data_IF_984313520355
#
_entry.id   IF_984313520355
#
_cell.length_a   1.000
_cell.length_b   1.000
_cell.length_c   1.000
_cell.angle_alpha   90.00
_cell.angle_beta   90.00
_cell.angle_gamma   90.00
#
_symmetry.space_group_name_H-M   'P 1'
#
loop_
_entity.id
_entity.type
_entity.pdbx_description
1 polymer ?
#
# COMPACT_ATOMS: atom_id res chain seq x y z
N UNK A 1 3.17 18.87 16.00
CA UNK A 1 1.87 18.93 15.65
C UNK A 1 1.03 18.14 15.12
N UNK A 2 1.07 16.82 15.98
CA UNK A 2 0.28 15.94 15.09
C UNK A 2 -0.70 14.99 15.90
N UNK A 3 -0.68 15.57 17.39
CA UNK A 3 -1.64 15.17 18.22
C UNK A 3 -3.17 15.60 18.79
N UNK A 4 -2.91 17.08 17.78
CA UNK A 4 -3.99 18.02 17.98
C UNK A 4 -5.49 17.69 17.57
N UNK A 5 -5.44 16.54 15.93
CA UNK A 5 -6.43 16.06 15.52
C UNK A 5 -7.03 15.06 16.23
N UNK A 6 -6.51 14.23 17.32
CA UNK A 6 -7.39 13.25 18.17
C UNK A 6 -8.18 14.15 19.24
N UNK A 7 -7.73 15.50 19.36
CA UNK A 7 -8.61 15.84 20.03
C UNK A 7 -9.90 16.88 19.71
N UNK A 8 -9.92 16.26 18.64
CA UNK A 8 -11.48 16.58 17.61
C UNK A 8 -13.03 16.28 17.90
N UNK A 9 -12.79 15.57 19.24
CA UNK A 9 -13.75 14.96 19.89
C UNK A 9 -14.67 16.05 20.45
N UNK A 10 -15.82 16.46 20.19
CA UNK A 10 -16.78 17.29 21.01
C UNK A 10 -17.57 16.34 21.97
N UNK A 11 -17.35 14.80 22.15
CA UNK A 11 -17.78 13.53 22.77
C UNK A 11 -17.67 13.68 24.03
N UNK A 12 -16.71 14.22 24.31
CA UNK A 12 -15.89 14.68 25.80
C UNK A 12 -17.14 14.89 27.07
N UNK A 13 -18.16 15.79 26.52
CA UNK A 13 -19.40 15.66 27.61
C UNK A 13 -20.50 15.30 27.54
N UNK A 14 -20.76 14.76 26.04
CA UNK A 14 -22.28 14.89 25.60
C UNK A 14 -22.15 12.77 24.91
N UNK A 15 -22.62 12.45 25.78
CA UNK A 15 -22.59 11.11 26.20
C UNK A 15 -22.66 9.97 24.43
N UNK A 16 -23.45 10.71 24.13
CA UNK A 16 -24.81 10.07 22.92
C UNK A 16 -24.42 10.67 21.05
N UNK A 17 -23.49 12.29 21.18
CA UNK A 17 -23.31 12.56 20.13
C UNK A 17 -22.05 13.09 20.23
N UNK A 18 -21.38 12.62 18.78
CA UNK A 18 -20.06 12.54 18.82
C UNK A 18 -19.65 14.33 18.33
N UNK A 19 -20.74 14.77 17.50
CA UNK A 19 -20.53 16.51 17.49
C UNK A 19 -21.65 17.29 17.79
N UNK A 20 -21.73 18.65 18.59
CA UNK A 20 -22.62 19.19 18.61
C UNK A 20 -23.41 19.66 17.09
N UNK A 21 -24.69 19.59 16.87
CA UNK A 21 -25.52 20.01 15.46
C UNK A 21 -25.03 21.36 15.31
N UNK A 22 -25.03 21.94 16.44
CA UNK A 22 -24.46 23.53 15.63
C UNK A 22 -22.89 23.50 15.33
N UNK A 23 -22.27 22.75 15.70
CA UNK A 23 -20.84 22.84 15.24
C UNK A 23 -20.39 22.48 14.05
N UNK A 24 -21.18 20.75 13.75
CA UNK A 24 -21.61 20.80 12.36
C UNK A 24 -21.91 21.19 11.03
N UNK A 25 -23.11 22.48 11.68
CA UNK A 25 -24.03 23.08 10.88
C UNK A 25 -22.82 24.35 10.64
N UNK A 26 -22.09 24.47 11.28
CA UNK A 26 -20.83 26.17 10.93
C UNK A 26 -19.97 25.46 10.28
N UNK A 27 -18.68 24.19 10.47
CA UNK A 27 -17.85 23.82 9.47
C UNK A 27 -18.58 23.02 7.86
N UNK A 28 -20.36 22.75 7.71
CA UNK A 28 -20.68 22.51 6.63
C UNK A 28 -20.47 24.01 5.59
N UNK A 29 -21.48 25.06 6.57
CA UNK A 29 -21.17 26.88 5.95
C UNK A 29 -20.02 26.83 5.73
N UNK A 30 -18.87 26.57 6.26
CA UNK A 30 -17.58 26.72 5.84
C UNK A 30 -16.92 26.08 4.71
N UNK A 31 -17.52 25.05 4.41
CA UNK A 31 -16.79 24.19 3.59
C UNK A 31 -17.89 24.71 2.04
N UNK A 32 -18.92 24.60 2.31
CA UNK A 32 -20.14 25.29 1.16
C UNK A 32 -19.51 26.69 0.73
N UNK A 33 -19.07 27.36 1.77
CA UNK A 33 -18.06 28.75 1.53
C UNK A 33 -16.97 28.76 0.68
N UNK A 34 -16.43 28.20 0.99
CA UNK A 34 -14.88 27.44 0.12
C UNK A 34 -15.13 26.54 -0.94
N UNK A 35 -16.37 25.79 -1.24
CA UNK A 35 -16.35 25.53 -2.71
C UNK A 35 -16.91 26.20 -3.56
N UNK A 36 -17.73 27.48 -3.19
CA UNK A 36 -18.41 28.19 -4.50
C UNK A 36 -17.15 28.84 -4.75
N UNK A 37 -16.36 29.63 -3.77
CA UNK A 37 -15.15 30.15 -3.82
C UNK A 37 -14.36 29.67 -5.00
N UNK A 38 -13.84 28.64 -4.84
CA UNK A 38 -13.14 27.79 -6.10
C UNK A 38 -13.79 27.47 -6.75
N UNK A 39 -14.87 26.87 -7.28
CA UNK A 39 -15.72 26.42 -8.59
C UNK A 39 -16.50 27.99 -8.90
N UNK A 40 -16.39 28.71 -8.47
CA UNK A 40 -17.42 29.74 -8.63
C UNK A 40 -18.74 29.75 -8.72
N UNK A 41 -19.43 28.88 -8.12
CA UNK A 41 -20.21 28.47 -7.99
C UNK A 41 -21.46 29.41 -7.52
N UNK A 42 -22.54 29.86 -8.16
CA UNK A 42 -23.77 30.92 -7.35
C UNK A 42 -23.82 30.56 -5.61
N UNK A 43 -23.90 31.47 -5.08
CA UNK A 43 -24.31 31.76 -3.64
C UNK A 43 -25.69 30.77 -3.50
N UNK A 44 -27.30 30.52 -4.78
CA UNK A 44 -27.75 29.62 -4.34
C UNK A 44 -27.73 28.27 -4.52
N UNK A 45 -26.70 27.72 -4.98
CA UNK A 45 -25.94 26.36 -5.24
C UNK A 45 -26.16 25.40 -3.76
N UNK A 46 -27.42 24.49 -4.15
CA UNK A 46 -26.44 23.83 -2.71
C UNK A 46 -25.57 22.81 -2.55
N UNK A 47 -25.81 22.94 -1.08
CA UNK A 47 -24.51 22.30 -0.37
C UNK A 47 -24.06 20.48 -0.97
N UNK A 48 -24.91 19.86 -1.48
CA UNK A 48 -24.99 18.49 -1.64
C UNK A 48 -24.67 18.27 -3.00
N UNK A 49 -25.20 19.28 -3.85
CA UNK A 49 -24.86 19.53 -5.35
C UNK A 49 -23.06 19.94 -5.41
N UNK A 50 -22.51 21.20 -4.26
CA UNK A 50 -21.19 21.20 -4.03
C UNK A 50 -19.91 20.49 -4.36
N UNK A 51 -20.87 19.47 -3.34
CA UNK A 51 -19.73 18.25 -2.75
C UNK A 51 -19.71 17.29 -3.79
N UNK A 52 -20.87 16.97 -4.38
CA UNK A 52 -20.51 16.20 -5.66
C UNK A 52 -19.81 16.78 -6.55
N UNK A 53 -19.84 17.99 -7.17
CA UNK A 53 -19.34 18.31 -8.11
C UNK A 53 -18.05 18.52 -7.90
N UNK A 54 -17.49 18.95 -6.67
CA UNK A 54 -15.63 18.89 -6.50
C UNK A 54 -15.14 18.56 -5.66
N UNK A 55 -16.11 16.93 -6.13
CA UNK A 55 -15.49 15.77 -5.64
C UNK A 55 -15.02 16.08 -3.62
N UNK A 56 -15.66 16.51 -3.05
CA UNK A 56 -15.74 16.61 -1.94
C UNK A 56 -16.31 15.63 -1.15
N UNK A 57 -16.00 15.21 0.09
CA UNK A 57 -16.78 14.54 1.21
C UNK A 57 -17.92 14.94 1.81
N UNK A 58 -18.54 14.70 2.42
CA UNK A 58 -19.56 15.59 3.15
C UNK A 58 -18.75 16.01 4.88
N UNK A 59 -18.79 16.70 5.37
CA UNK A 59 -17.89 17.72 6.27
C UNK A 59 -17.75 16.37 7.33
N UNK A 60 -19.23 15.44 8.24
CA UNK A 60 -18.76 14.53 9.05
C UNK A 60 -17.82 13.15 8.72
N UNK A 61 -18.15 12.89 7.22
CA UNK A 61 -17.53 12.22 6.58
C UNK A 61 -15.90 12.05 7.04
N UNK A 62 -15.30 13.33 6.40
CA UNK A 62 -14.29 14.02 6.77
C UNK A 62 -13.63 13.77 8.03
N UNK A 63 -14.62 14.73 9.13
CA UNK A 63 -13.67 14.22 10.45
C UNK A 63 -14.10 12.67 10.23
N UNK A 64 -14.39 12.06 10.26
CA UNK A 64 -14.39 10.61 10.63
C UNK A 64 -13.03 9.76 9.80
N UNK A 65 -12.81 10.14 8.39
CA UNK A 65 -11.62 9.92 7.60
C UNK A 65 -10.42 10.48 8.50
N UNK A 66 -10.42 11.66 9.02
CA UNK A 66 -9.13 12.21 9.78
C UNK A 66 -8.79 11.99 11.27
N UNK A 67 -9.95 11.19 11.39
CA UNK A 67 -9.92 10.75 12.86
C UNK A 67 -9.05 8.75 12.91
N UNK A 68 -10.16 8.24 12.32
CA UNK A 68 -9.50 7.48 11.37
C UNK A 68 -7.68 6.92 11.59
N UNK A 69 -7.49 7.99 10.38
CA UNK A 69 -5.91 8.36 9.61
C UNK A 69 -5.31 8.45 10.79
N UNK A 70 -5.68 9.50 11.92
CA UNK A 70 -5.22 9.74 12.74
C UNK A 70 -4.51 9.03 14.06
N UNK A 71 -6.04 8.03 14.22
CA UNK A 71 -5.58 6.92 15.19
C UNK A 71 -4.80 5.83 14.19
N UNK A 72 -4.85 5.18 13.28
CA UNK A 72 -3.79 4.60 12.52
C UNK A 72 -2.46 4.59 12.61
N UNK A 73 -2.15 6.17 12.41
CA UNK A 73 -0.98 6.51 12.55
C UNK A 73 -0.24 6.66 13.91
N UNK A 74 -1.11 7.10 15.31
CA UNK A 74 -0.66 6.76 16.54
C UNK A 74 -0.61 5.31 16.91
N UNK A 75 -1.71 4.40 16.17
CA UNK A 75 -0.95 3.21 16.77
C UNK A 75 -0.11 2.18 16.60
N UNK A 76 0.29 2.26 15.11
CA UNK A 76 1.10 1.61 14.61
C UNK A 76 2.70 2.58 14.82
N UNK A 77 2.44 3.52 15.65
CA UNK A 77 4.00 3.78 16.09
C UNK A 77 3.94 3.61 17.24
N UNK A 78 2.90 3.18 18.21
CA UNK A 78 3.20 2.35 19.18
C UNK A 78 3.07 0.19 19.63
N UNK A 79 3.07 -0.10 18.47
CA UNK A 79 3.53 -1.66 18.91
C UNK A 79 5.06 -2.01 19.13
N UNK A 80 5.86 -0.90 18.24
CA UNK A 80 7.11 -1.24 18.35
C UNK A 80 7.62 -0.66 19.97
N UNK A 81 6.50 0.02 20.84
CA UNK A 81 7.15 0.60 22.32
C UNK A 81 5.95 -0.42 23.22
N UNK A 82 5.42 -1.49 22.89
CA UNK A 82 4.35 -1.76 23.45
C UNK A 82 4.24 -2.31 24.33
N UNK A 83 4.86 -3.64 24.26
CA UNK A 83 4.46 -4.45 25.68
C UNK A 83 5.16 -4.38 26.71
N UNK A 84 6.04 -3.39 27.13
CA UNK A 84 6.53 -3.15 28.49
C UNK A 84 6.11 -1.97 29.00
N UNK A 85 4.68 -0.91 27.98
CA UNK A 85 4.20 -0.07 28.90
C UNK A 85 2.87 0.01 29.50
N UNK A 86 1.92 -1.35 28.61
CA UNK A 86 1.24 -1.57 29.01
C UNK A 86 1.13 -2.45 30.26
N UNK A 87 2.11 -3.04 30.59
CA UNK A 87 2.16 -3.68 31.96
C UNK A 87 2.23 -3.02 32.99
N UNK A 88 2.92 -2.08 32.92
CA UNK A 88 3.34 -0.76 34.01
C UNK A 88 2.54 0.02 34.00
N UNK A 89 1.14 0.40 32.82
CA UNK A 89 -0.58 1.19 33.12
C UNK A 89 -0.89 0.21 33.61
N UNK A 90 -1.23 -0.80 33.79
CA UNK A 90 -2.14 -2.08 33.92
C UNK A 90 -2.43 -2.33 35.36
N UNK A 91 -1.22 -1.47 36.40
CA UNK A 91 -1.02 -1.83 37.66
C UNK A 91 -1.14 -0.48 38.40
N UNK A 92 -1.40 1.13 37.55
CA UNK A 92 -1.97 1.91 37.77
C UNK A 92 -3.74 2.41 37.46
N UNK A 93 -4.06 1.61 36.76
CA UNK A 93 -5.48 2.02 36.53
C UNK A 93 -6.47 1.74 37.26
N UNK A 94 -6.43 0.45 37.93
CA UNK A 94 -7.04 0.32 38.71
C UNK A 94 -7.59 1.13 40.26
N UNK A 95 -7.09 2.81 40.30
CA UNK A 95 -7.20 4.08 41.15
C UNK A 95 -8.01 4.72 40.38
N UNK A 96 -8.55 5.28 39.01
CA UNK A 96 -8.53 6.30 38.43
C UNK A 96 -10.12 5.34 37.82
N UNK A 97 -11.46 5.44 38.28
CA UNK A 97 -12.49 5.44 37.68
C UNK A 97 -12.29 7.03 37.32
N UNK A 98 -13.01 6.92 35.97
CA UNK A 98 -14.04 8.60 35.79
C UNK A 98 -13.25 9.49 34.58
N UNK A 99 -12.68 9.14 33.85
CA UNK A 99 -12.96 9.88 32.41
C UNK A 99 -11.62 9.24 31.17
N UNK A 100 -13.31 9.16 30.24
CA UNK A 100 -12.24 8.31 28.95
C UNK A 100 -11.38 9.58 28.08
N UNK A 101 -10.22 8.73 27.78
CA UNK A 101 -9.77 9.93 27.00
C UNK A 101 -10.20 9.88 25.42
N UNK A 102 -9.97 11.19 24.95
CA UNK A 102 -10.26 11.34 23.80
C UNK A 102 -10.14 10.69 22.34
N UNK A 103 -8.72 10.02 23.05
CA UNK A 103 -8.19 9.04 22.02
C UNK A 103 -9.07 7.47 21.77
N UNK A 104 -9.17 6.82 23.51
CA UNK A 104 -10.36 5.82 23.80
C UNK A 104 -11.87 6.15 23.15
N UNK A 105 -12.18 7.56 23.26
CA UNK A 105 -13.62 7.76 22.66
C UNK A 105 -13.26 7.29 20.97
N UNK A 106 -12.81 8.44 20.86
CA UNK A 106 -12.96 8.14 19.26
C UNK A 106 -12.68 6.31 18.66
N UNK A 107 -11.99 5.63 19.35
CA UNK A 107 -11.74 4.38 19.07
C UNK A 107 -13.20 3.95 19.25
N UNK A 108 -13.45 4.02 20.59
CA UNK A 108 -15.19 3.15 21.05
C UNK A 108 -16.03 3.31 19.94
N UNK A 109 -15.84 4.80 19.15
CA UNK A 109 -17.03 5.25 18.25
C UNK A 109 -16.94 4.87 16.93
N UNK A 110 -15.46 4.72 16.43
CA UNK A 110 -15.42 4.09 15.22
C UNK A 110 -15.98 2.30 15.30
N UNK A 111 -15.38 1.91 16.22
CA UNK A 111 -15.74 0.22 16.72
C UNK A 111 -17.27 0.36 16.40
N UNK A 112 -17.90 1.24 17.50
CA UNK A 112 -19.58 0.98 17.27
C UNK A 112 -19.98 1.24 15.94
N UNK A 113 -19.65 2.09 15.59
CA UNK A 113 -20.19 2.98 14.43
C UNK A 113 -19.98 1.98 12.79
N UNK A 114 -18.43 1.36 12.58
CA UNK A 114 -18.11 1.08 11.84
C UNK A 114 -17.64 -0.44 11.69
N UNK A 115 -18.27 -0.66 13.14
CA UNK A 115 -17.58 -2.37 13.32
C UNK A 115 -16.23 -2.79 12.72
N UNK A 116 -15.04 -1.80 12.43
CA UNK A 116 -13.96 -1.86 11.87
C UNK A 116 -12.77 -2.21 13.51
N UNK A 117 -12.27 -3.00 13.58
CA UNK A 117 -11.07 -3.29 14.71
C UNK A 117 -9.72 -2.66 14.47
N UNK A 118 -9.52 -1.53 14.90
CA UNK A 118 -7.93 -0.92 14.34
C UNK A 118 -7.08 -2.01 14.84
N UNK A 119 -7.30 -3.05 15.57
CA UNK A 119 -5.95 -4.26 15.69
C UNK A 119 -6.12 -5.03 14.05
N UNK A 120 -6.81 -5.00 13.62
CA UNK A 120 -7.09 -5.57 12.46
C UNK A 120 -6.19 -4.99 11.15
N UNK A 121 -5.81 -3.82 11.04
CA UNK A 121 -5.12 -3.10 10.39
C UNK A 121 -4.04 -3.78 10.17
N UNK A 122 -3.51 -3.80 8.82
CA UNK A 122 -2.01 -4.59 8.66
C UNK A 122 -0.89 -3.56 9.27
N UNK A 123 -0.04 -4.00 9.99
CA UNK A 123 0.65 -3.30 10.50
C UNK A 123 2.19 -3.58 9.64
N UNK A 124 2.12 -2.23 8.34
CA UNK A 124 3.27 -1.67 7.84
C UNK A 124 4.70 -1.55 9.02
N UNK A 125 5.29 -2.52 8.56
CA UNK A 125 7.06 -2.16 9.63
C UNK A 125 7.69 -1.27 8.78
N UNK A 126 7.81 -0.12 9.54
CA UNK A 126 8.48 0.83 8.68
C UNK A 126 10.17 0.22 8.16
N UNK A 127 10.71 0.13 7.52
CA UNK A 127 11.76 -0.43 7.72
C UNK A 127 12.68 1.08 7.57
N UNK A 128 13.43 1.50 8.69
CA UNK A 128 14.57 2.67 8.80
C UNK A 128 16.03 2.22 7.54
N UNK A 129 15.31 3.36 6.69
CA UNK A 129 16.19 2.91 5.51
C UNK A 129 16.86 4.18 5.94
N UNK A 130 18.31 3.99 5.70
CA UNK A 130 19.67 5.17 5.59
C UNK A 130 19.21 6.41 4.75
N UNK A 131 19.23 7.62 5.62
CA UNK A 131 18.72 8.92 4.76
C UNK A 131 19.35 9.17 3.35
N UNK A 132 20.56 8.61 3.36
CA UNK A 132 21.80 8.22 1.70
C UNK A 132 21.71 7.01 1.20
N UNK A 133 20.34 6.00 1.50
CA UNK A 133 20.52 5.04 1.09
C UNK A 133 19.60 5.41 -0.41
N UNK A 134 20.05 4.93 -1.65
CA UNK A 134 19.83 4.90 -2.87
C UNK A 134 18.92 3.70 -3.39
N UNK A 135 17.39 4.02 -4.01
CA UNK A 135 16.77 2.74 -4.28
C UNK A 135 16.82 2.54 -5.88
N UNK A 136 16.70 1.46 -6.60
CA UNK A 136 16.95 1.17 -8.07
C UNK A 136 16.36 2.21 -8.52
N UNK A 137 16.42 2.78 -9.82
CA UNK A 137 15.81 3.00 -11.31
C UNK A 137 14.53 2.49 -11.57
N UNK A 138 13.56 3.02 -11.81
CA UNK A 138 12.50 3.32 -11.76
C UNK A 138 11.69 3.94 -13.09
N UNK A 139 10.99 3.47 -13.77
CA UNK A 139 10.54 3.54 -15.25
C UNK A 139 9.17 2.97 -14.90
N UNK A 140 7.98 4.09 -15.17
CA UNK A 140 6.85 3.97 -15.20
C UNK A 140 6.39 4.82 -16.80
N UNK A 141 5.34 3.91 -17.91
CA UNK A 141 5.32 4.65 -18.77
C UNK A 141 4.35 5.21 -19.06
N UNK A 142 3.85 6.25 -19.38
CA UNK A 142 2.46 6.77 -19.40
C UNK A 142 1.57 6.21 -20.32
N UNK A 143 1.83 5.06 -21.49
CA UNK A 143 1.28 3.96 -22.73
C UNK A 143 2.16 2.73 -23.30
N UNK A 144 1.43 1.56 -23.35
CA UNK A 144 2.03 0.58 -23.43
C UNK A 144 3.21 0.48 -24.41
N UNK A 145 2.90 1.46 -25.58
CA UNK A 145 3.55 1.63 -26.94
C UNK A 145 5.23 1.93 -26.44
N UNK A 146 5.39 3.53 -25.54
CA UNK A 146 6.38 3.92 -24.70
C UNK A 146 7.19 2.82 -23.82
N UNK A 147 5.96 2.07 -23.12
CA UNK A 147 6.91 1.03 -22.48
C UNK A 147 7.48 -0.26 -23.29
N UNK A 148 7.03 -0.46 -24.32
CA UNK A 148 7.44 -1.41 -25.21
C UNK A 148 8.75 -0.88 -26.33
N UNK A 149 8.73 -0.02 -26.62
CA UNK A 149 9.92 0.73 -26.88
C UNK A 149 11.00 1.02 -26.46
N UNK A 150 11.08 1.47 -24.98
CA UNK A 150 11.87 1.59 -23.94
C UNK A 150 12.48 -0.05 -23.57
N UNK A 151 11.57 -0.81 -23.38
CA UNK A 151 11.71 -2.51 -22.84
C UNK A 151 12.87 -2.88 -24.13
N UNK A 152 12.54 -2.61 -25.46
CA UNK A 152 13.28 -2.44 -27.32
C UNK A 152 14.61 -2.18 -26.94
N UNK A 153 14.86 -0.93 -26.73
CA UNK A 153 16.06 0.04 -26.23
C UNK A 153 16.68 -0.52 -25.08
N UNK A 154 16.58 -0.88 -23.89
CA UNK A 154 16.49 -1.38 -22.78
C UNK A 154 17.54 -2.68 -23.22
N UNK A 155 16.93 -3.31 -24.25
CA UNK A 155 17.94 -4.87 -24.40
C UNK A 155 18.97 -4.62 -25.22
N UNK A 156 18.54 -3.30 -26.20
CA UNK A 156 19.51 -3.20 -27.24
C UNK A 156 20.57 -2.56 -26.91
N UNK A 157 20.53 -1.90 -26.03
CA UNK A 157 21.84 -0.88 -25.39
C UNK A 157 22.43 -1.66 -24.26
N UNK A 158 21.64 -2.95 -23.13
CA UNK A 158 22.36 -3.21 -22.34
C UNK A 158 22.26 -4.41 -22.15
N UNK A 159 23.19 -5.22 -23.79
CA UNK A 159 23.56 -6.56 -23.58
C UNK A 159 24.09 -7.49 -22.77
N UNK A 160 24.71 -6.97 -21.81
CA UNK A 160 25.41 -7.97 -20.54
C UNK A 160 24.73 -7.47 -19.48
N UNK A 161 23.60 -6.60 -19.65
CA UNK A 161 22.63 -6.99 -17.95
C UNK A 161 21.52 -8.66 -18.05
N UNK A 162 21.79 -8.44 -16.69
CA UNK A 162 20.88 -9.80 -16.90
C UNK A 162 18.88 -9.07 -16.96
N UNK A 163 18.20 -10.10 -17.94
CA UNK A 163 17.10 -8.98 -17.60
C UNK A 163 16.14 -10.52 -17.77
N UNK A 164 15.34 -9.67 -16.59
CA UNK A 164 14.03 -10.83 -15.80
C UNK A 164 13.09 -10.16 -16.10
N UNK A 165 11.60 -11.13 -15.93
CA UNK A 165 10.39 -10.45 -16.48
C UNK A 165 9.53 -11.37 -15.13
N UNK A 166 9.00 -10.51 -14.30
CA UNK A 166 8.02 -11.02 -13.13
C UNK A 166 6.34 -11.15 -13.40
N UNK A 167 6.01 -12.24 -12.96
CA UNK A 167 4.78 -12.31 -13.27
C UNK A 167 3.71 -12.84 -11.56
N UNK A 168 2.58 -12.25 -11.35
CA UNK A 168 1.63 -12.69 -10.33
C UNK A 168 0.38 -12.84 -10.75
N UNK A 169 0.19 -14.48 -10.87
CA UNK A 169 -1.47 -14.76 -11.29
C UNK A 169 -2.09 -15.34 -10.54
N UNK A 170 -3.41 -15.56 -10.49
CA UNK A 170 -4.21 -16.08 -10.07
C UNK A 170 -5.40 -17.06 -10.87
N UNK A 171 -4.97 -18.29 -10.55
CA UNK A 171 -5.37 -19.73 -11.51
C UNK A 171 -6.43 -20.59 -10.55
N UNK A 172 -7.94 -20.88 -10.75
CA UNK A 172 -8.57 -21.52 -10.17
C UNK A 172 -8.81 -21.41 -8.49
N UNK A 173 -8.40 -20.29 -7.98
CA UNK A 173 -8.80 -19.61 -7.09
C UNK A 173 -7.23 -20.40 -6.08
N UNK A 174 -6.55 -20.09 -6.58
CA UNK A 174 -4.72 -20.63 -5.85
C UNK A 174 -4.40 -19.02 -6.29
N UNK A 175 -3.37 -18.42 -5.85
CA UNK A 175 -2.30 -17.76 -6.41
C UNK A 175 -0.89 -18.34 -6.46
N UNK A 176 -0.25 -17.87 -7.35
CA UNK A 176 1.14 -17.99 -7.72
C UNK A 176 1.50 -17.08 -8.13
N UNK A 177 3.12 -17.19 -8.26
CA UNK A 177 4.08 -16.30 -8.74
C UNK A 177 5.31 -16.73 -9.48
N UNK A 178 5.97 -16.17 -10.45
CA UNK A 178 7.20 -16.51 -11.46
C UNK A 178 8.24 -15.39 -11.69
N UNK A 179 9.17 -16.08 -11.88
CA UNK A 179 9.93 -14.92 -12.25
C UNK A 179 10.71 -15.69 -13.79
N UNK A 180 11.20 -15.04 -14.57
CA UNK A 180 11.88 -15.81 -15.75
C UNK A 180 13.15 -15.13 -16.49
N UNK A 181 14.12 -15.27 -16.14
CA UNK A 181 15.32 -14.93 -16.90
C UNK A 181 15.70 -15.31 -18.08
N UNK A 182 15.38 -14.40 -19.07
CA UNK A 182 16.06 -14.43 -20.96
C UNK A 182 17.34 -14.54 -20.56
N UNK A 183 18.35 -14.40 -19.66
CA UNK A 183 19.79 -13.92 -20.11
C UNK A 183 20.44 -14.98 -19.71
N UNK A 184 20.35 -15.94 -18.59
CA UNK A 184 20.45 -17.36 -18.06
C UNK A 184 19.68 -18.39 -18.43
N UNK A 185 18.19 -18.42 -19.03
CA UNK A 185 17.31 -19.21 -19.44
C UNK A 185 16.96 -20.04 -18.18
N UNK A 186 16.97 -19.30 -16.80
CA UNK A 186 16.42 -19.42 -15.49
C UNK A 186 14.83 -19.46 -15.52
N UNK A 187 13.76 -20.08 -14.37
CA UNK A 187 12.41 -19.58 -14.09
C UNK A 187 13.12 -20.25 -12.98
N UNK A 188 11.97 -19.40 -12.18
CA UNK A 188 11.42 -19.37 -10.33
C UNK A 188 10.33 -19.04 -10.36
N UNK A 189 9.41 -19.96 -10.07
CA UNK A 189 8.04 -19.96 -9.34
C UNK A 189 7.66 -20.18 -7.99
N UNK A 190 6.63 -19.35 -7.26
CA UNK A 190 6.63 -19.92 -5.91
C UNK A 190 4.89 -19.83 -5.96
N UNK A 191 4.13 -21.09 -5.09
CA UNK A 191 2.95 -20.92 -4.63
C UNK A 191 2.85 -20.05 -3.43
N UNK A 192 1.38 -19.46 -3.70
CA UNK A 192 1.37 -18.84 -2.10
C UNK A 192 0.13 -18.95 -1.46
N UNK A 193 -0.62 -20.12 -1.71
CA UNK A 193 -1.51 -20.77 -1.66
C UNK A 193 -3.37 -20.01 -1.94
N UNK A 194 -4.46 -20.34 -1.36
CA UNK A 194 -5.60 -20.01 -2.02
C UNK A 194 -5.51 -18.84 -2.04
N UNK A 195 -6.37 -18.20 -2.70
CA UNK A 195 -6.61 -16.50 -2.44
C UNK A 195 -7.44 -16.00 -2.09
N UNK A 196 -7.82 -16.59 -0.82
CA UNK A 196 -8.44 -16.27 0.36
C UNK A 196 -7.33 -15.93 1.77
N UNK A 197 -6.31 -16.44 1.30
CA UNK A 197 -4.75 -16.50 2.37
C UNK A 197 -4.22 -15.04 1.45
N UNK A 198 -3.89 -15.43 -0.02
CA UNK A 198 -2.67 -14.82 -0.64
C UNK A 198 -3.49 -13.69 -1.95
N UNK A 199 -3.15 -12.69 -2.07
CA UNK A 199 -3.55 -11.72 -3.13
C UNK A 199 -2.67 -11.91 -4.33
N UNK A 200 -3.49 -11.48 -5.38
CA UNK A 200 -2.67 -11.24 -6.92
C UNK A 200 -1.94 -10.48 -6.83
N UNK A 201 -1.45 -9.16 -5.99
CA UNK A 201 -0.79 -8.43 -5.59
C UNK A 201 0.21 -8.80 -4.55
N UNK A 202 0.61 -9.60 -3.97
CA UNK A 202 1.49 -10.07 -3.11
C UNK A 202 2.26 -11.24 -3.90
N UNK A 203 1.44 -11.94 -4.93
CA UNK A 203 2.14 -12.86 -5.80
C UNK A 203 2.59 -12.03 -7.15
N UNK A 204 2.45 -10.80 -7.01
CA UNK A 204 3.47 -9.61 -8.08
C UNK A 204 4.84 -9.51 -7.27
N UNK A 205 4.61 -8.92 -5.93
CA UNK A 205 5.82 -8.47 -4.91
C UNK A 205 6.34 -9.90 -5.05
N UNK A 206 6.11 -11.30 -4.70
CA UNK A 206 7.00 -12.20 -4.56
C UNK A 206 7.78 -12.52 -5.92
N UNK A 207 7.31 -11.76 -6.82
CA UNK A 207 7.98 -12.13 -8.37
C UNK A 207 9.09 -11.61 -8.18
N UNK A 208 8.60 -10.05 -7.94
CA UNK A 208 10.55 -9.33 -7.71
C UNK A 208 11.25 -9.84 -6.89
N UNK A 209 10.73 -10.52 -5.49
CA UNK A 209 11.33 -11.43 -4.57
C UNK A 209 12.23 -12.34 -5.80
N UNK A 210 11.65 -13.37 -6.31
CA UNK A 210 12.11 -14.62 -6.96
C UNK A 210 13.04 -14.13 -8.05
N UNK A 211 12.91 -12.53 -8.85
CA UNK A 211 13.37 -11.94 -9.31
C UNK A 211 15.00 -11.61 -9.04
N UNK A 212 15.31 -10.89 -7.40
CA UNK A 212 16.24 -10.98 -7.03
C UNK A 212 16.82 -12.32 -6.57
N UNK A 213 16.46 -12.76 -6.31
CA UNK A 213 17.27 -14.29 -5.69
C UNK A 213 17.86 -14.92 -7.44
N UNK A 214 16.94 -14.82 -8.45
CA UNK A 214 17.87 -15.25 -9.59
C UNK A 214 18.94 -14.06 -9.88
N UNK A 215 18.96 -12.85 -9.79
CA UNK A 215 19.93 -11.98 -10.19
C UNK A 215 21.38 -12.41 -8.75
N UNK A 216 20.83 -12.80 -8.08
CA UNK A 216 21.95 -13.11 -6.73
C UNK A 216 23.29 -14.35 -6.86
N UNK A 217 21.53 -15.28 -7.32
CA UNK A 217 22.49 -16.93 -7.67
C UNK A 217 23.12 -16.81 -9.51
N UNK A 218 22.81 -15.70 -9.96
CA UNK A 218 23.81 -15.29 -11.54
C UNK A 218 25.44 -14.98 -10.47
N UNK A 219 25.39 -13.83 -9.88
CA UNK A 219 26.45 -13.80 -9.40
C UNK A 219 27.09 -13.99 -8.22
N UNK A 220 26.51 -14.97 -7.73
CA UNK A 220 27.15 -16.01 -7.02
C UNK A 220 27.61 -17.38 -7.53
N UNK A 221 27.49 -17.57 -8.95
CA UNK A 221 28.57 -18.41 -10.00
C UNK A 221 29.40 -17.84 -10.70
N UNK A 222 29.60 -16.29 -9.81
CA UNK A 222 30.73 -15.56 -10.60
C UNK A 222 30.73 -14.74 -11.83
N UNK A 223 29.26 -14.75 -12.26
CA UNK A 223 29.06 -13.69 -13.28
C UNK A 223 29.22 -12.19 -13.29
N UNK A 224 29.91 -11.53 -13.47
CA UNK A 224 30.30 -9.86 -13.48
C UNK A 224 29.23 -9.55 -15.08
N UNK A 225 28.05 -9.05 -13.75
CA UNK A 225 26.50 -8.42 -14.90
C UNK A 225 26.76 -7.01 -14.67
N UNK A 226 26.79 -5.69 -15.06
CA UNK A 226 26.68 -4.67 -15.26
C UNK A 226 25.27 -4.00 -14.53
N UNK A 227 24.66 -4.53 -15.08
CA UNK A 227 23.20 -3.86 -14.28
C UNK A 227 21.88 -5.07 -13.94
N UNK A 228 20.79 -5.19 -13.39
CA UNK A 228 19.89 -6.06 -13.16
C UNK A 228 18.36 -5.55 -13.74
N UNK A 229 18.09 -5.63 -14.82
CA UNK A 229 16.85 -5.29 -15.16
C UNK A 229 15.30 -6.10 -14.73
N UNK A 230 14.90 -5.34 -14.08
CA UNK A 230 13.09 -6.46 -13.45
C UNK A 230 12.16 -5.90 -14.14
N UNK A 231 11.58 -6.52 -15.07
CA UNK A 231 10.26 -6.15 -15.71
C UNK A 231 8.94 -6.35 -15.09
N UNK A 232 8.04 -5.35 -14.53
CA UNK A 232 6.74 -6.40 -14.01
C UNK A 232 5.70 -4.98 -14.46
N UNK A 233 4.67 -5.41 -14.46
CA UNK A 233 3.13 -4.31 -14.70
C UNK A 233 2.84 -4.53 -13.74
N UNK A 234 2.98 -4.79 -12.17
CA UNK A 234 2.81 -4.16 -10.88
C UNK A 234 3.00 -2.74 -10.91
N UNK A 235 2.62 -1.31 -11.41
CA UNK A 235 3.05 -0.30 -11.15
C UNK A 235 2.33 0.28 -9.75
N UNK A 236 2.02 -0.53 -8.69
CA UNK A 236 2.16 -0.40 -7.24
C UNK A 236 3.43 -0.48 -6.60
N UNK A 237 4.13 -2.20 -6.91
CA UNK A 237 5.19 -2.23 -6.71
C UNK A 237 6.38 -1.34 -7.24
N UNK A 238 5.92 -1.01 -8.38
CA UNK A 238 7.30 0.32 -9.34
C UNK A 238 7.10 1.55 -7.89
N UNK A 239 6.27 1.96 -8.00
CA UNK A 239 5.51 3.62 -6.83
C UNK A 239 5.87 3.51 -5.92
N UNK A 240 6.27 2.18 -4.76
CA UNK A 240 6.00 1.88 -3.42
C UNK A 240 7.76 2.45 -2.93
N UNK A 241 7.99 2.75 -4.04
CA UNK A 241 10.12 3.02 -3.85
C UNK A 241 10.27 4.70 -3.77
N UNK A 242 11.32 4.53 -2.67
CA UNK A 242 12.61 6.20 -2.94
C UNK A 242 13.20 6.30 -4.54
N UNK A 243 12.73 7.52 -4.84
CA UNK A 243 13.39 7.66 -6.03
C UNK A 243 14.82 8.37 -5.64
N UNK A 244 15.69 7.22 -6.02
CA UNK A 244 17.30 7.98 -6.77
C UNK A 244 17.97 6.21 -7.29
N UNK A 245 19.52 6.78 -8.07
CA UNK A 245 19.96 5.86 -8.47
C UNK A 245 20.69 4.51 -8.41
N UNK A 246 20.22 3.53 -8.48
CA UNK A 246 21.47 2.30 -8.15
C UNK A 246 21.33 1.12 -9.78
N UNK A 247 21.91 0.47 -9.38
CA UNK A 247 22.38 -0.69 -10.90
C UNK A 247 20.92 -1.62 -10.71
N UNK A 248 20.54 -1.66 -10.41
CA UNK A 248 18.80 -2.58 -10.23
C UNK A 248 18.07 -1.33 -11.25
N UNK A 249 17.70 -1.70 -11.91
CA UNK A 249 16.29 -1.10 -12.94
C UNK A 249 15.18 -1.78 -12.39
N UNK A 250 14.09 -1.31 -12.32
CA UNK A 250 12.43 -2.01 -12.63
C UNK A 250 11.85 -0.80 -13.95
N UNK A 251 11.44 -1.45 -15.31
CA UNK A 251 10.45 -1.31 -15.70
C UNK A 251 9.27 -1.31 -16.12
N UNK A 252 8.37 -1.36 -16.16
CA UNK A 252 6.97 -1.66 -16.54
C UNK A 252 7.16 -2.25 -17.92
N UNK A 253 6.40 -3.32 -18.24
CA UNK A 253 5.94 -4.15 -19.58
C UNK A 253 5.00 -4.82 -19.47
N UNK A 254 4.38 -4.69 -20.70
CA UNK A 254 3.59 -5.79 -20.83
C UNK A 254 3.84 -6.34 -21.98
N UNK A 255 4.11 -7.58 -20.72
CA UNK A 255 4.88 -9.05 -22.08
C UNK A 255 3.75 -10.18 -21.21
N UNK A 256 2.78 -10.61 -21.70
CA UNK A 256 1.86 -11.69 -20.75
C UNK A 256 2.15 -12.83 -21.57
N UNK A 257 2.72 -13.35 -22.73
CA UNK A 257 2.68 -14.77 -23.01
C UNK A 257 4.16 -15.66 -22.44
N UNK A 258 5.12 -15.39 -22.24
CA UNK A 258 6.35 -15.64 -21.78
C UNK A 258 5.98 -16.17 -20.17
N UNK A 259 5.97 -15.21 -19.07
CA UNK A 259 5.74 -15.71 -18.00
C UNK A 259 4.37 -16.80 -17.71
N UNK A 260 3.12 -16.18 -18.05
CA UNK A 260 2.31 -17.19 -18.06
C UNK A 260 2.44 -18.34 -18.72
N UNK A 261 2.72 -19.08 -19.77
CA UNK A 261 3.46 -20.11 -20.08
C UNK A 261 4.04 -21.01 -19.06
N UNK A 262 5.16 -20.40 -18.25
CA UNK A 262 5.94 -21.07 -17.20
C UNK A 262 5.19 -21.14 -16.38
N UNK A 263 3.85 -20.27 -15.37
CA UNK A 263 3.76 -20.24 -14.55
C UNK A 263 2.40 -21.38 -14.63
N UNK A 264 2.07 -21.57 -15.72
CA UNK A 264 0.61 -22.82 -16.23
C UNK A 264 2.01 -23.96 -16.11
N UNK A 265 2.64 -23.83 -16.20
CA UNK A 265 3.63 -25.71 -16.53
C UNK A 265 3.87 -26.12 -15.49
N UNK A 266 4.35 -24.88 -14.57
CA UNK A 266 4.70 -25.51 -13.09
C UNK A 266 3.61 -25.30 -11.82
N UNK A 267 2.27 -24.97 -12.41
CA UNK A 267 1.05 -25.29 -11.53
C UNK A 267 0.65 -26.75 -12.27
N UNK A 268 0.69 -26.92 -12.80
CA UNK A 268 0.55 -28.43 -13.47
C UNK A 268 1.12 -29.42 -13.13
N UNK A 269 2.60 -29.04 -12.95
CA UNK A 269 3.47 -30.42 -11.85
C UNK A 269 3.44 -30.49 -10.69
N UNK A 270 2.93 -29.02 -9.91
CA UNK A 270 2.93 -29.16 -8.60
C UNK A 270 1.76 -29.50 -8.23
N UNK A 271 0.86 -29.30 -8.76
CA UNK A 271 -0.57 -30.07 -8.09
C UNK A 271 -0.66 -31.62 -9.37
N UNK A 272 0.35 -32.00 -9.58
CA UNK A 272 0.44 -33.45 -10.56
C UNK A 272 1.65 -34.07 -9.05
N UNK A 273 2.31 -33.36 -8.26
CA UNK A 273 2.91 -33.91 -7.56
C UNK A 273 2.47 -34.30 -5.54
N UNK A 274 1.45 -33.68 -5.48
CA UNK A 274 0.60 -33.63 -4.35
C UNK A 274 -0.38 -34.85 -4.34
N UNK A 275 0.02 -35.97 -5.00
CA UNK A 275 -1.05 -37.27 -4.93
C UNK A 275 0.16 -38.49 -4.74
#
# INVERSE_FOLDING_TARGET
MYACSAWSNANWKTRNTPYTHKTLEQLQRLQARAARAISGAFKATSIPALDVETYLLPVEHQIWKHNVECLGRITLGTETLGEQEQQRRTNRIRERNIRMSPRGAIQKAIQEEQGFSLKELEVITPYVVAPWWIGPKTFIEENAEKARSRHQHSIEKEPDAIHIYTDGSRINGHVGSAAVCTTTNQAKSAYMGEDTVSTVYAGELQGVSLALQIAQQDRDQGNVRTKVMIYTDNQAAIRSKGTAASNITLIESHTEDVVAQSCQQEMASTMASGN
#
